data_IF_331441148292
#
_entry.id   IF_331441148292
#
_cell.length_a   1.000
_cell.length_b   1.000
_cell.length_c   1.000
_cell.angle_alpha   90.00
_cell.angle_beta   90.00
_cell.angle_gamma   90.00
#
_symmetry.space_group_name_H-M   'P 1'
#
loop_
_entity.id
_entity.type
_entity.pdbx_description
1 polymer ?
#
# COMPACT_ATOMS: atom_id res chain seq x y z
N UNK A 1 -14.69 -21.53 -8.70
CA UNK A 1 -14.66 -21.97 -7.28
C UNK A 1 -15.47 -21.27 -6.41
N UNK A 2 -15.85 -20.28 -6.26
CA UNK A 2 -16.96 -19.73 -4.93
C UNK A 2 -18.21 -19.89 -5.12
N UNK A 3 -18.55 -20.14 -6.72
CA UNK A 3 -20.21 -20.48 -6.81
C UNK A 3 -20.27 -22.22 -6.31
N UNK A 4 -19.65 -23.03 -6.45
CA UNK A 4 -19.59 -24.23 -5.80
C UNK A 4 -19.85 -23.94 -4.33
N UNK A 5 -19.02 -23.64 -3.88
CA UNK A 5 -19.02 -23.11 -2.52
C UNK A 5 -19.96 -23.02 -1.66
N UNK A 6 -20.84 -21.90 -2.61
CA UNK A 6 -21.81 -20.93 -2.20
C UNK A 6 -23.43 -22.17 -2.36
N UNK A 7 -23.32 -22.37 -2.78
CA UNK A 7 -24.28 -24.06 -3.03
C UNK A 7 -23.78 -24.72 -2.33
N UNK A 8 -22.73 -25.40 -1.61
CA UNK A 8 -22.71 -26.33 -0.64
C UNK A 8 -22.89 -25.53 0.94
N UNK A 9 -23.22 -23.92 1.02
CA UNK A 9 -23.55 -23.46 2.04
C UNK A 9 -24.40 -23.29 2.15
N UNK A 10 -25.22 -23.20 0.77
CA UNK A 10 -26.68 -22.81 0.85
C UNK A 10 -27.17 -24.15 0.92
N UNK A 11 -26.85 -24.67 0.18
CA UNK A 11 -27.41 -26.50 0.88
C UNK A 11 -27.25 -26.48 2.36
N UNK A 12 -26.52 -26.43 3.29
CA UNK A 12 -26.45 -26.56 4.59
C UNK A 12 -27.39 -25.42 5.10
N UNK A 13 -27.46 -24.37 4.72
CA UNK A 13 -28.67 -23.30 5.32
C UNK A 13 -30.07 -24.04 4.94
N UNK A 14 -29.82 -24.90 4.35
CA UNK A 14 -31.72 -25.29 3.51
C UNK A 14 -32.29 -24.66 2.70
N UNK A 15 -30.97 -23.99 1.54
CA UNK A 15 -31.75 -23.39 0.30
C UNK A 15 -31.29 -24.21 -0.78
N UNK A 16 -32.64 -24.26 -1.98
CA UNK A 16 -32.34 -24.94 -2.95
C UNK A 16 -30.90 -24.43 -3.77
N UNK A 17 -30.58 -23.81 -4.08
CA UNK A 17 -29.73 -23.16 -5.13
C UNK A 17 -29.19 -21.51 -5.22
N UNK A 18 -28.20 -20.86 -5.73
CA UNK A 18 -27.54 -19.80 -5.68
C UNK A 18 -27.37 -19.05 -7.07
N UNK A 19 -28.15 -18.16 -6.89
CA UNK A 19 -28.32 -16.96 -7.96
C UNK A 19 -26.91 -17.03 -8.52
N UNK A 20 -26.28 -16.62 -9.95
CA UNK A 20 -25.02 -16.11 -10.41
C UNK A 20 -25.19 -14.62 -10.29
N UNK A 21 -25.91 -14.14 -9.76
CA UNK A 21 -25.57 -12.52 -8.84
C UNK A 21 -25.08 -12.32 -7.89
N UNK A 22 -25.28 -13.42 -7.05
CA UNK A 22 -25.48 -13.63 -5.52
C UNK A 22 -23.83 -13.54 -5.83
N UNK A 23 -23.16 -14.77 -6.49
CA UNK A 23 -21.56 -14.83 -6.61
C UNK A 23 -20.46 -13.80 -7.38
N UNK A 24 -21.48 -13.19 -8.48
CA UNK A 24 -20.45 -11.45 -8.50
C UNK A 24 -20.73 -10.66 -7.79
N UNK A 25 -21.46 -10.23 -6.87
CA UNK A 25 -21.75 -9.59 -6.02
C UNK A 25 -21.01 -10.23 -4.46
N UNK A 26 -20.75 -11.02 -4.04
CA UNK A 26 -19.35 -11.93 -3.45
C UNK A 26 -18.20 -11.61 -3.83
N UNK A 27 -18.12 -11.43 -4.85
CA UNK A 27 -16.93 -11.68 -5.36
C UNK A 27 -16.46 -10.15 -5.56
N UNK A 28 -17.01 -9.10 -6.10
CA UNK A 28 -16.89 -8.02 -5.75
C UNK A 28 -16.63 -7.37 -4.18
N UNK A 29 -17.66 -8.22 -3.35
CA UNK A 29 -17.35 -7.60 -2.25
C UNK A 29 -15.73 -8.09 -1.57
N UNK A 30 -15.37 -8.90 -2.14
CA UNK A 30 -13.95 -9.87 -1.55
C UNK A 30 -13.42 -9.04 -1.84
N UNK A 31 -13.41 -8.77 -3.41
CA UNK A 31 -12.25 -7.31 -3.94
C UNK A 31 -12.05 -6.28 -3.39
N UNK A 32 -13.02 -5.78 -2.72
CA UNK A 32 -13.23 -4.40 -2.09
C UNK A 32 -12.76 -4.59 -0.58
N UNK A 33 -12.71 -5.52 -0.11
CA UNK A 33 -11.88 -5.56 1.19
C UNK A 33 -10.77 -6.30 1.18
N UNK A 34 -9.94 -7.29 0.10
CA UNK A 34 -8.88 -6.94 -0.39
C UNK A 34 -8.09 -5.63 -1.05
N UNK A 35 -8.80 -4.56 -1.32
CA UNK A 35 -8.35 -3.73 -2.09
C UNK A 35 -8.12 -2.68 -0.44
N UNK A 36 -9.07 -2.72 0.49
CA UNK A 36 -9.20 -2.19 1.75
C UNK A 36 -8.24 -2.43 2.10
N UNK A 37 -7.52 -3.60 2.56
CA UNK A 37 -6.27 -3.95 3.43
C UNK A 37 -5.54 -3.46 2.80
N UNK A 38 -4.84 -3.91 1.37
CA UNK A 38 -3.56 -3.64 0.79
C UNK A 38 -3.67 -2.22 1.04
N UNK A 39 -4.70 -1.45 0.53
CA UNK A 39 -4.40 -0.17 0.86
C UNK A 39 -4.11 0.39 2.46
N UNK A 40 -4.60 0.15 3.49
CA UNK A 40 -4.07 0.10 4.89
C UNK A 40 -2.49 -0.28 5.25
N UNK A 41 -2.32 -1.09 4.60
CA UNK A 41 -0.92 -1.71 4.58
C UNK A 41 -0.26 -0.31 4.20
N UNK A 42 -0.23 -0.46 2.60
CA UNK A 42 0.63 0.50 1.83
C UNK A 42 0.15 1.92 2.78
N UNK A 43 -0.67 2.87 2.99
CA UNK A 43 -0.99 3.78 4.04
C UNK A 43 -0.07 4.49 5.22
N UNK A 44 0.07 2.69 5.79
CA UNK A 44 0.55 2.85 7.16
C UNK A 44 2.37 3.01 6.61
N UNK A 45 2.81 2.12 5.71
CA UNK A 45 3.91 1.62 5.14
C UNK A 45 4.32 3.04 4.33
N UNK A 46 3.63 3.89 3.91
CA UNK A 46 3.97 5.30 2.87
C UNK A 46 3.11 6.27 3.78
N UNK A 47 3.97 7.27 2.97
CA UNK A 47 3.41 8.72 3.05
C UNK A 47 2.21 8.43 2.00
N UNK A 48 0.88 9.40 2.64
CA UNK A 48 -0.19 9.68 1.19
C UNK A 48 -0.87 10.88 1.49
N UNK A 49 -1.50 11.33 0.26
CA UNK A 49 -2.62 12.80 0.88
C UNK A 49 -4.00 12.09 0.99
N UNK A 50 -4.36 12.87 1.22
CA UNK A 50 -5.88 13.07 1.94
C UNK A 50 -6.99 14.33 1.05
N UNK A 51 -7.63 13.72 0.36
CA UNK A 51 -8.57 14.24 -0.18
C UNK A 51 -10.26 14.67 0.17
N UNK A 52 -10.09 15.93 0.79
CA UNK A 52 -11.22 15.84 1.86
C UNK A 52 -11.16 15.51 2.92
N UNK A 53 -10.28 15.33 3.97
CA UNK A 53 -9.58 14.58 4.77
C UNK A 53 -10.74 13.52 5.09
N UNK A 54 -10.84 12.96 3.52
CA UNK A 54 -11.43 11.00 3.84
C UNK A 54 -10.72 10.46 2.64
N UNK A 55 -10.92 10.73 1.20
CA UNK A 55 -10.32 9.85 0.44
C UNK A 55 -8.51 9.95 0.16
N UNK A 56 -8.10 8.84 0.73
CA UNK A 56 -6.71 8.68 0.54
C UNK A 56 -6.26 8.39 -1.13
N UNK A 57 -4.92 9.28 -1.38
CA UNK A 57 -4.62 8.87 -2.78
C UNK A 57 -3.12 9.46 -3.17
N UNK A 58 -2.26 9.41 -3.96
CA UNK A 58 -1.01 9.44 -4.13
C UNK A 58 -0.18 8.63 -3.13
N UNK A 59 -0.46 7.46 -2.69
CA UNK A 59 0.37 6.78 -1.97
C UNK A 59 1.88 6.39 -2.13
N UNK A 60 2.31 6.53 -1.99
CA UNK A 60 4.26 6.98 -2.24
C UNK A 60 4.58 7.99 -1.52
N UNK A 61 3.80 9.20 -1.19
CA UNK A 61 4.10 10.50 -1.61
C UNK A 61 5.50 10.94 -0.49
N UNK A 62 6.14 11.36 -0.54
CA UNK A 62 7.22 12.08 0.35
C UNK A 62 6.10 12.83 1.86
N UNK A 63 6.66 12.79 2.59
CA UNK A 63 5.63 13.19 4.25
C UNK A 63 7.06 14.61 4.31
N UNK A 64 5.80 15.45 3.75
CA UNK A 64 6.79 17.19 4.64
C UNK A 64 7.44 16.71 5.88
N UNK A 65 8.45 17.59 6.28
CA UNK A 65 8.81 17.70 7.55
C UNK A 65 8.44 18.80 8.26
N UNK A 66 8.20 17.75 9.37
CA UNK A 66 7.74 18.83 10.69
C UNK A 66 8.28 20.51 10.64
N UNK A 67 9.62 20.29 10.81
CA UNK A 67 10.66 21.16 11.49
C UNK A 67 10.71 22.03 10.25
N UNK A 68 10.33 22.34 9.58
CA UNK A 68 10.23 22.99 8.66
C UNK A 68 8.95 24.11 8.36
N UNK A 69 9.22 25.28 9.24
CA UNK A 69 8.22 26.34 9.18
C UNK A 69 7.93 26.64 8.29
N UNK A 70 7.80 26.81 7.06
CA UNK A 70 6.77 27.25 5.83
C UNK A 70 5.95 25.59 5.19
N UNK A 71 6.35 24.72 6.18
CA UNK A 71 5.45 23.36 5.64
C UNK A 71 3.89 23.61 5.52
N UNK A 72 3.72 23.93 6.84
CA UNK A 72 2.35 24.08 7.22
C UNK A 72 1.59 25.66 6.64
N UNK A 73 2.18 26.50 6.20
CA UNK A 73 1.49 27.64 6.02
C UNK A 73 1.33 27.57 4.04
N UNK A 74 1.56 26.58 3.25
CA UNK A 74 0.98 26.40 1.68
C UNK A 74 -0.23 25.92 1.76
N UNK A 75 -1.44 26.23 0.95
CA UNK A 75 -2.34 25.84 1.17
C UNK A 75 -2.33 24.79 0.09
N UNK A 76 -2.55 23.80 -0.23
CA UNK A 76 -2.71 22.48 -1.10
C UNK A 76 -4.18 22.36 -2.03
N UNK A 77 -3.88 23.34 -3.40
CA UNK A 77 -5.25 23.38 -4.14
C UNK A 77 -5.56 21.90 -4.68
N UNK A 78 -5.11 20.88 -4.20
CA UNK A 78 -5.58 19.71 -4.66
C UNK A 78 -6.59 18.83 -3.39
N UNK A 79 -6.53 19.57 -2.18
CA UNK A 79 -7.08 18.83 -0.98
C UNK A 79 -8.45 18.69 -1.62
N UNK A 80 -9.18 19.62 -2.17
CA UNK A 80 -10.96 20.00 -2.20
C UNK A 80 -11.09 19.88 -3.78
N UNK A 81 -12.69 19.14 -3.74
CA UNK A 81 -12.56 18.02 -4.63
C UNK A 81 -13.75 19.03 -5.64
N UNK A 82 -13.07 20.21 -5.78
CA UNK A 82 -14.51 21.27 -6.35
C UNK A 82 -14.91 20.72 -7.49
N UNK A 83 -15.87 20.17 -8.17
CA UNK A 83 -16.54 19.21 -9.50
C UNK A 83 -16.66 20.83 -10.50
N UNK A 84 -17.57 22.19 -9.68
CA UNK A 84 -17.62 23.56 -10.36
C UNK A 84 -16.54 24.79 -9.41
N UNK A 85 -16.52 25.93 -10.35
CA UNK A 85 -16.43 26.60 -9.78
C UNK A 85 -17.18 27.79 -10.14
N UNK A 86 -17.45 28.68 -9.34
CA UNK A 86 -18.77 30.13 -9.77
C UNK A 86 -17.29 31.42 -10.58
N UNK A 87 -18.09 31.59 -11.56
CA UNK A 87 -17.59 32.87 -12.46
C UNK A 87 -17.65 34.39 -11.61
N UNK A 88 -17.45 35.10 -12.06
CA UNK A 88 -17.48 36.70 -10.98
C UNK A 88 -19.18 36.78 -11.34
N UNK A 89 -19.58 36.28 -12.77
CA UNK A 89 -21.02 36.68 -13.59
C UNK A 89 -22.11 35.19 -12.76
N UNK A 90 -21.73 35.11 -11.15
CA UNK A 90 -22.40 33.70 -10.41
C UNK A 90 -23.05 32.37 -11.75
N UNK A 91 -22.21 32.20 -13.20
CA UNK A 91 -22.46 31.22 -13.21
C UNK A 91 -21.19 29.81 -13.09
N UNK A 92 -21.75 28.93 -12.56
CA UNK A 92 -21.29 27.46 -12.49
C UNK A 92 -20.51 26.96 -13.93
N UNK A 93 -18.93 27.02 -13.58
CA UNK A 93 -18.41 26.38 -14.70
C UNK A 93 -17.46 25.08 -14.00
N UNK A 94 -17.11 23.98 -15.15
CA UNK A 94 -16.22 23.23 -14.56
C UNK A 94 -15.64 23.73 -13.80
N UNK A 95 -14.37 23.14 -13.30
CA UNK A 95 -13.53 23.43 -12.17
C UNK A 95 -11.87 23.27 -12.88
N UNK A 96 -11.43 24.30 -13.26
CA UNK A 96 -10.10 23.87 -14.18
C UNK A 96 -9.07 23.50 -13.60
N UNK A 97 -8.86 22.48 -14.35
CA UNK A 97 -7.45 22.23 -14.17
C UNK A 97 -6.11 23.10 -13.74
N UNK A 98 -5.53 22.69 -12.74
CA UNK A 98 -4.32 23.69 -12.93
C UNK A 98 -3.76 24.15 -13.94
N UNK A 99 -3.03 24.99 -14.51
CA UNK A 99 -2.23 24.81 -15.08
C UNK A 99 -0.82 24.30 -15.24
N UNK A 100 0.26 23.61 -16.32
CA UNK A 100 1.38 23.10 -15.87
C UNK A 100 2.36 23.21 -15.13
N UNK A 101 2.79 24.86 -15.20
CA UNK A 101 3.43 25.35 -14.20
C UNK A 101 3.43 25.35 -12.64
N UNK A 102 1.73 25.06 -12.33
CA UNK A 102 1.54 25.21 -10.98
C UNK A 102 1.69 23.93 -10.71
N UNK A 103 1.71 22.88 -11.27
CA UNK A 103 1.89 21.58 -11.55
C UNK A 103 3.53 21.18 -10.58
N UNK A 104 4.50 21.70 -11.69
CA UNK A 104 5.58 21.72 -11.55
C UNK A 104 6.15 22.21 -10.36
N UNK A 105 5.50 23.34 -9.78
CA UNK A 105 6.22 24.36 -8.77
C UNK A 105 5.87 23.54 -7.56
N UNK A 106 4.88 23.29 -7.44
CA UNK A 106 4.10 22.19 -6.14
C UNK A 106 4.80 20.90 -6.42
N UNK A 107 5.25 20.04 -7.44
CA UNK A 107 6.25 19.08 -7.33
C UNK A 107 7.75 19.01 -6.88
N UNK A 108 7.62 20.58 -7.22
CA UNK A 108 9.55 20.74 -6.94
C UNK A 108 9.60 21.22 -5.45
N UNK A 109 8.51 21.85 -5.20
CA UNK A 109 8.48 22.29 -3.73
C UNK A 109 8.00 21.23 -2.67
N UNK A 110 7.08 19.89 -2.95
CA UNK A 110 6.90 18.64 -2.25
C UNK A 110 8.20 17.79 -1.69
N UNK A 111 9.17 18.07 -2.83
CA UNK A 111 10.47 17.26 -3.21
C UNK A 111 11.43 18.24 -2.14
N UNK A 112 11.39 19.39 -1.83
CA UNK A 112 12.48 20.44 -1.22
C UNK A 112 11.76 19.73 0.18
N UNK A 113 10.28 20.43 0.61
CA UNK A 113 9.87 19.75 1.92
C UNK A 113 10.11 18.32 2.49
N UNK A 114 10.23 17.54 1.74
CA UNK A 114 10.68 15.83 2.11
C UNK A 114 11.63 16.00 3.24
N UNK A 115 11.42 15.25 4.33
CA UNK A 115 12.55 14.61 5.12
C UNK A 115 13.78 13.80 4.09
N UNK A 116 15.24 14.34 4.04
CA UNK A 116 15.75 13.43 3.49
C UNK A 116 16.22 11.67 3.88
N UNK A 117 15.39 11.55 4.45
CA UNK A 117 15.41 10.31 5.31
C UNK A 117 14.52 9.34 4.32
N UNK A 118 15.01 9.44 2.48
CA UNK A 118 14.52 8.49 1.96
C UNK A 118 14.81 6.42 2.51
N UNK A 119 13.48 6.13 3.67
CA UNK A 119 13.60 4.58 4.08
C UNK A 119 14.15 4.11 2.25
N UNK A 120 14.69 3.44 1.87
CA UNK A 120 14.61 2.31 0.79
C UNK A 120 13.90 1.38 1.45
N UNK A 121 12.45 1.73 1.82
CA UNK A 121 11.46 0.38 2.09
C UNK A 121 11.66 -0.58 0.90
N UNK A 122 12.11 -1.57 1.56
CA UNK A 122 12.04 -2.91 0.42
C UNK A 122 10.40 -3.71 0.01
N UNK A 123 10.28 -4.59 -0.51
CA UNK A 123 9.26 -5.11 -0.25
C UNK A 123 8.21 -5.19 0.74
N UNK A 124 6.85 -5.06 0.36
CA UNK A 124 6.28 -5.34 1.24
C UNK A 124 6.09 -6.60 2.28
N UNK A 125 6.32 -6.74 2.92
CA UNK A 125 6.71 -7.65 4.35
C UNK A 125 5.41 -8.28 4.86
N UNK A 126 5.01 -9.62 5.24
CA UNK A 126 4.35 -9.75 6.37
C UNK A 126 4.41 -9.28 7.62
N UNK A 127 5.16 -7.94 7.82
CA UNK A 127 5.29 -7.39 8.80
C UNK A 127 4.92 -5.99 8.64
N UNK A 128 4.59 -5.78 7.86
CA UNK A 128 3.98 -4.28 7.51
C UNK A 128 2.26 -4.80 7.30
N UNK A 129 1.86 -5.87 7.13
CA UNK A 129 0.94 -6.42 7.53
C UNK A 129 0.16 -6.43 8.94
N UNK A 130 0.89 -7.44 9.98
CA UNK A 130 0.78 -7.31 10.81
C UNK A 130 0.75 -6.25 11.53
N UNK A 131 1.83 -5.17 11.34
CA UNK A 131 1.54 -3.77 12.42
C UNK A 131 0.02 -2.89 11.45
N UNK A 132 -0.20 -3.19 10.09
CA UNK A 132 -1.07 -2.63 9.74
C UNK A 132 -2.62 -2.69 10.55
N UNK A 133 -2.47 -4.62 10.27
CA UNK A 133 -3.72 -4.91 10.97
C UNK A 133 -4.05 -4.38 12.46
N UNK A 134 -2.98 -4.37 12.96
CA UNK A 134 -2.60 -4.17 14.76
C UNK A 134 -2.92 -2.70 14.75
N UNK A 135 -2.59 -1.88 14.07
CA UNK A 135 -3.45 -0.30 14.17
C UNK A 135 -4.53 0.03 13.46
N UNK A 136 -5.35 -0.85 12.47
CA UNK A 136 -6.36 -0.90 12.06
C UNK A 136 -7.24 -2.03 12.33
N UNK A 137 -7.79 -2.23 13.47
CA UNK A 137 -8.82 -3.06 14.04
C UNK A 137 -9.86 -3.54 13.21
N UNK A 138 -10.15 -2.38 12.47
CA UNK A 138 -11.58 -2.30 11.95
C UNK A 138 -11.89 -2.63 10.26
N UNK A 139 -9.69 -3.48 10.04
CA UNK A 139 -9.73 -3.61 8.90
C UNK A 139 -10.63 -5.04 8.29
N UNK A 140 -10.56 -5.54 9.66
CA UNK A 140 -11.27 -7.09 9.11
C UNK A 140 -12.93 -7.31 10.21
N UNK A 141 -13.80 -7.03 10.13
CA UNK A 141 -15.05 -6.84 10.80
C UNK A 141 -15.12 -8.19 12.05
N UNK A 142 -14.96 -9.24 11.08
CA UNK A 142 -14.85 -10.24 11.73
C UNK A 142 -14.20 -10.58 12.83
N UNK A 143 -14.15 -10.82 14.10
CA UNK A 143 -13.17 -10.95 14.98
C UNK A 143 -12.55 -12.18 15.10
N UNK A 144 -13.76 -13.69 14.70
CA UNK A 144 -12.86 -14.68 14.45
C UNK A 144 -12.16 -15.25 13.08
N UNK A 145 -12.39 -14.51 12.42
CA UNK A 145 -11.48 -14.17 11.14
C UNK A 145 -10.34 -13.62 11.63
N UNK A 146 -10.16 -12.33 11.94
CA UNK A 146 -8.97 -11.30 11.87
C UNK A 146 -7.97 -12.32 13.17
N UNK A 147 -8.52 -12.87 14.39
CA UNK A 147 -7.99 -13.78 15.22
C UNK A 147 -6.78 -14.84 14.25
N UNK A 148 -7.87 -15.35 13.68
CA UNK A 148 -7.57 -16.92 13.18
C UNK A 148 -5.93 -15.98 11.76
N UNK A 149 -6.60 -15.21 11.50
CA UNK A 149 -5.38 -14.41 10.45
C UNK A 149 -4.64 -14.05 11.22
N UNK A 150 -4.24 -13.61 12.14
CA UNK A 150 -3.27 -12.73 13.33
C UNK A 150 -2.53 -14.12 13.68
N UNK A 151 -2.92 -15.00 13.72
CA UNK A 151 -2.51 -16.28 14.50
C UNK A 151 -1.32 -16.56 13.26
N UNK A 152 -1.83 -17.04 12.28
CA UNK A 152 -1.28 -17.74 11.17
C UNK A 152 -0.29 -16.63 10.68
N UNK A 153 -0.56 -15.38 10.57
CA UNK A 153 0.87 -13.96 10.38
C UNK A 153 1.86 -14.38 11.19
N UNK A 154 1.05 -14.72 12.81
CA UNK A 154 2.45 -15.15 13.73
C UNK A 154 3.78 -15.51 13.29
N UNK A 155 2.98 -17.09 13.26
CA UNK A 155 3.52 -18.05 13.00
C UNK A 155 4.07 -18.20 12.05
N UNK A 156 3.58 -17.38 10.91
CA UNK A 156 4.44 -17.31 9.72
C UNK A 156 5.79 -15.91 9.65
N UNK A 157 5.79 -15.27 10.55
CA UNK A 157 6.48 -14.27 10.91
C UNK A 157 7.93 -15.05 11.37
N UNK A 158 9.14 -15.14 10.58
CA UNK A 158 10.37 -16.05 10.55
C UNK A 158 11.17 -15.09 10.32
N UNK A 159 11.88 -14.42 11.79
CA UNK A 159 13.80 -14.13 11.39
C UNK A 159 14.76 -14.62 11.28
N UNK A 160 14.98 -14.84 10.27
CA UNK A 160 17.11 -15.46 10.51
C UNK A 160 17.40 -15.58 11.49
N UNK A 161 18.02 -16.59 11.93
CA UNK A 161 18.64 -16.60 13.04
C UNK A 161 20.49 -16.13 13.09
N UNK A 162 21.26 -15.37 14.17
CA UNK A 162 22.22 -14.87 13.46
C UNK A 162 23.30 -15.60 13.21
N UNK A 163 23.23 -17.07 13.18
CA UNK A 163 23.82 -18.26 12.77
C UNK A 163 24.03 -18.10 11.08
N UNK A 164 22.42 -18.51 10.68
CA UNK A 164 22.57 -18.00 9.44
C UNK A 164 22.70 -17.02 8.53
N UNK A 165 22.40 -15.49 9.08
CA UNK A 165 23.36 -14.71 8.55
C UNK A 165 24.85 -14.68 8.61
N UNK A 166 25.41 -14.92 10.04
CA UNK A 166 27.03 -15.60 9.51
C UNK A 166 27.26 -16.74 8.39
N UNK A 167 26.43 -17.26 8.35
CA UNK A 167 26.55 -18.72 7.17
C UNK A 167 26.19 -17.64 5.79
N UNK A 168 25.31 -17.25 5.18
CA UNK A 168 25.06 -16.35 4.31
C UNK A 168 26.08 -15.67 4.20
N UNK A 169 26.55 -14.82 4.79
CA UNK A 169 27.88 -13.88 4.32
C UNK A 169 29.10 -14.69 4.07
N UNK A 170 29.16 -15.49 4.54
CA UNK A 170 30.85 -16.70 4.34
C UNK A 170 30.34 -17.04 2.88
N UNK A 171 28.92 -17.64 2.32
CA UNK A 171 28.52 -18.44 1.45
C UNK A 171 28.64 -17.17 0.14
N UNK A 172 28.53 -15.74 0.63
CA UNK A 172 28.37 -14.82 -0.40
C UNK A 172 29.85 -14.48 -1.08
N UNK A 173 30.76 -14.41 0.41
CA UNK A 173 32.41 -14.72 -0.05
C UNK A 173 32.66 -15.82 -0.65
N UNK A 174 32.38 -16.96 -0.42
CA UNK A 174 32.90 -18.02 -1.33
C UNK A 174 32.85 -18.15 -2.95
N UNK A 175 31.17 -17.48 -3.39
CA UNK A 175 30.57 -17.02 -4.12
C UNK A 175 31.54 -16.13 -4.90
N UNK A 176 31.55 -15.04 -4.29
CA UNK A 176 32.98 -13.98 -5.43
C UNK A 176 33.93 -14.80 -5.56
N UNK A 177 34.66 -15.35 -4.33
CA UNK A 177 35.99 -15.69 -4.54
C UNK A 177 36.10 -16.88 -5.75
N UNK A 178 34.87 -17.83 -5.79
CA UNK A 178 34.70 -18.80 -7.11
C UNK A 178 34.95 -18.16 -8.30
N UNK A 179 33.72 -17.12 -8.46
CA UNK A 179 33.74 -16.28 -9.77
C UNK A 179 35.01 -15.86 -9.97
N UNK A 180 35.75 -14.91 -9.23
CA UNK A 180 37.00 -14.60 -9.55
C UNK A 180 38.00 -15.72 -10.09
N UNK A 181 38.02 -16.51 -9.80
CA UNK A 181 38.60 -18.22 -10.11
C UNK A 181 38.28 -18.63 -11.37
N UNK A 182 36.96 -18.84 -11.65
CA UNK A 182 36.41 -18.82 -13.08
C UNK A 182 37.16 -17.70 -13.88
N UNK A 183 36.81 -16.59 -13.60
CA UNK A 183 37.56 -14.95 -14.61
C UNK A 183 39.00 -15.57 -15.03
N UNK A 184 39.79 -15.47 -13.89
CA UNK A 184 41.07 -15.77 -14.07
C UNK A 184 41.39 -17.07 -15.25
N UNK A 185 40.76 -17.73 -15.09
CA UNK A 185 41.35 -19.22 -15.24
C UNK A 185 40.35 -19.69 -16.93
N UNK A 186 39.87 -18.73 -17.10
CA UNK A 186 39.33 -18.52 -18.60
C UNK A 186 39.96 -18.28 -19.67
N UNK A 187 40.25 -19.41 -20.64
CA UNK A 187 41.42 -19.52 -21.59
C UNK A 187 41.53 -18.05 -22.56
N UNK A 188 42.05 -17.39 -22.75
CA UNK A 188 42.15 -15.91 -23.54
C UNK A 188 42.02 -17.15 -24.96
N UNK A 189 41.31 -16.25 -25.62
CA UNK A 189 41.19 -17.21 -27.35
C UNK A 189 41.51 -15.88 -27.82
#
# INVERSE_FOLDING_TARGET
MVHGRMIVCAWEAGLKDVEEKAVKLVMQAVEHQLKKIISQVLSRRNGYKLREKRFQYAMGCKVPNPYLRHSILIPDSTLESEATTITDSGNHIPSIKLPYDFAESHAAQQISMASTCAINRGLVTLYDLLEALQLYRNAIPSHTVYATAMERIIHKLWHTSNEELEQEVTHRQEILVKQQLVTQHAPIR
#
